data_IF_276719686937
#
_entry.id   IF_276719686937
#
_cell.length_a   1.000
_cell.length_b   1.000
_cell.length_c   1.000
_cell.angle_alpha   90.00
_cell.angle_beta   90.00
_cell.angle_gamma   90.00
#
_symmetry.space_group_name_H-M   'P 1'
#
loop_
_entity.id
_entity.type
_entity.pdbx_description
1 polymer ?
#
# COMPACT_ATOMS: atom_id res chain seq x y z
N UNK A 1 4.79 -33.88 -44.28
CA UNK A 1 3.85 -33.90 -43.03
C UNK A 1 4.75 -33.69 -41.76
N UNK A 2 5.96 -33.61 -41.19
CA UNK A 2 6.70 -32.91 -40.19
C UNK A 2 6.28 -31.42 -39.60
N UNK A 3 5.98 -30.72 -40.79
CA UNK A 3 5.71 -29.50 -40.67
C UNK A 3 3.74 -28.73 -40.07
N UNK A 4 3.25 -29.65 -40.14
CA UNK A 4 1.74 -29.86 -39.92
C UNK A 4 1.78 -30.27 -38.30
N UNK A 5 2.79 -31.24 -37.70
CA UNK A 5 2.51 -31.43 -36.20
C UNK A 5 2.84 -30.59 -35.46
N UNK A 6 4.28 -29.73 -35.82
CA UNK A 6 4.46 -28.62 -35.50
C UNK A 6 4.08 -27.31 -35.04
N UNK A 7 3.08 -26.80 -36.68
CA UNK A 7 2.12 -26.13 -36.29
C UNK A 7 0.94 -26.42 -34.83
N UNK A 8 0.77 -27.53 -35.18
CA UNK A 8 -0.77 -28.24 -34.35
C UNK A 8 0.14 -28.13 -32.62
N UNK A 9 1.25 -28.58 -32.30
CA UNK A 9 1.70 -28.64 -30.85
C UNK A 9 1.90 -26.80 -30.75
N UNK A 10 2.16 -25.99 -31.28
CA UNK A 10 2.11 -24.75 -31.08
C UNK A 10 0.88 -24.01 -30.68
N UNK A 11 0.41 -24.45 -31.58
CA UNK A 11 -1.09 -23.94 -31.21
C UNK A 11 -1.87 -24.38 -29.81
N UNK A 12 -1.88 -26.05 -29.80
CA UNK A 12 -1.78 -26.56 -28.14
C UNK A 12 -0.98 -25.97 -27.40
N UNK A 13 0.11 -25.58 -27.43
CA UNK A 13 1.15 -24.99 -26.21
C UNK A 13 0.55 -23.35 -25.78
N UNK A 14 0.12 -22.91 -27.03
CA UNK A 14 -0.80 -21.71 -26.67
C UNK A 14 -2.19 -21.51 -25.88
N UNK A 15 -2.58 -22.64 -26.64
CA UNK A 15 -4.15 -23.06 -26.17
C UNK A 15 -4.33 -23.23 -24.27
N UNK A 16 -3.33 -23.95 -23.73
CA UNK A 16 -3.08 -23.97 -22.41
C UNK A 16 -2.52 -22.74 -21.87
N UNK A 17 -1.91 -21.66 -22.31
CA UNK A 17 -1.58 -20.08 -21.68
C UNK A 17 -3.02 -20.20 -21.46
N UNK A 18 -3.51 -19.46 -22.24
CA UNK A 18 -5.11 -19.13 -22.39
C UNK A 18 -6.47 -19.18 -20.93
N UNK A 19 -6.29 -20.93 -20.51
CA UNK A 19 -6.85 -20.99 -19.86
C UNK A 19 -6.90 -20.87 -18.40
N UNK A 20 -5.61 -20.23 -18.00
CA UNK A 20 -5.14 -19.86 -16.59
C UNK A 20 -5.87 -18.64 -15.85
N UNK A 21 -7.02 -18.09 -16.51
CA UNK A 21 -7.85 -17.76 -15.95
C UNK A 21 -9.14 -17.93 -15.61
N UNK A 22 -9.01 -18.19 -14.20
CA UNK A 22 -10.35 -18.09 -13.36
C UNK A 22 -11.10 -17.27 -13.07
N UNK A 23 -12.14 -16.93 -13.31
CA UNK A 23 -13.08 -16.02 -13.68
C UNK A 23 -13.45 -15.68 -12.48
N UNK A 24 -12.88 -16.34 -10.82
CA UNK A 24 -13.36 -16.04 -10.00
C UNK A 24 -12.29 -15.68 -8.79
N UNK A 25 -11.25 -15.88 -9.19
CA UNK A 25 -10.18 -15.75 -7.85
C UNK A 25 -9.18 -14.52 -8.75
N UNK A 26 -8.75 -13.79 -7.67
CA UNK A 26 -8.15 -12.49 -8.12
C UNK A 26 -6.95 -12.89 -7.02
N UNK A 27 -6.70 -14.03 -7.25
CA UNK A 27 -5.20 -14.26 -7.18
C UNK A 27 -4.89 -14.93 -8.76
N UNK A 28 -3.61 -14.31 -9.01
CA UNK A 28 -2.95 -15.24 -9.87
C UNK A 28 -2.17 -16.06 -8.70
N UNK A 29 -2.14 -17.69 -9.23
CA UNK A 29 -1.73 -18.46 -8.54
C UNK A 29 -0.41 -18.53 -8.14
N UNK A 30 0.37 -17.07 -8.27
CA UNK A 30 1.14 -16.94 -7.28
C UNK A 30 1.23 -15.75 -5.54
N UNK A 31 1.07 -16.26 -4.54
CA UNK A 31 0.76 -15.04 -3.61
C UNK A 31 1.67 -14.34 -3.64
N UNK A 32 2.57 -13.55 -4.41
CA UNK A 32 3.17 -12.35 -4.61
C UNK A 32 2.06 -11.31 -5.13
N UNK A 33 1.81 -10.94 -3.75
CA UNK A 33 0.80 -9.41 -3.70
C UNK A 33 2.01 -8.81 -3.83
N UNK A 34 2.76 -7.77 -4.44
CA UNK A 34 4.27 -7.28 -4.01
C UNK A 34 3.21 -5.66 -2.87
N UNK A 35 1.67 -5.63 -3.44
CA UNK A 35 1.36 -4.39 -2.94
C UNK A 35 0.27 -5.20 -1.41
N UNK A 36 0.84 -4.38 -0.11
CA UNK A 36 0.14 -4.67 1.10
C UNK A 36 -0.73 -3.12 1.64
N UNK A 37 -1.53 -3.43 2.51
CA UNK A 37 -2.47 -2.09 2.80
C UNK A 37 -3.03 -2.95 3.95
N UNK A 38 -2.55 -1.88 5.06
CA UNK A 38 -3.27 -2.02 6.23
C UNK A 38 -3.79 -0.96 7.09
N UNK A 39 -5.01 -0.72 7.29
CA UNK A 39 -5.68 0.23 8.47
C UNK A 39 -4.70 0.19 9.56
N UNK A 40 -4.03 1.19 9.99
CA UNK A 40 -2.98 1.54 10.66
C UNK A 40 -3.19 2.22 11.99
N UNK A 41 -4.47 3.56 11.69
CA UNK A 41 -5.32 4.49 12.86
C UNK A 41 -6.71 5.02 12.86
N UNK A 42 -7.18 5.41 13.34
CA UNK A 42 -8.32 6.23 13.41
C UNK A 42 -9.03 6.73 14.28
N UNK A 43 -8.86 7.74 14.07
CA UNK A 43 -9.32 9.06 15.11
C UNK A 43 -10.21 10.11 14.67
N UNK A 44 -11.14 10.64 15.44
CA UNK A 44 -12.03 11.84 15.19
C UNK A 44 -11.59 12.86 15.71
N UNK A 45 -11.98 14.02 14.55
CA UNK A 45 -11.34 15.75 15.54
C UNK A 45 -12.52 16.23 14.81
N UNK A 46 -13.27 17.01 15.48
CA UNK A 46 -14.38 18.05 15.11
C UNK A 46 -15.37 17.36 14.26
N UNK A 47 -16.36 16.47 14.88
CA UNK A 47 -16.70 15.86 14.41
C UNK A 47 -16.54 14.80 13.19
N UNK A 48 -15.17 15.01 12.71
CA UNK A 48 -15.08 14.34 11.30
C UNK A 48 -14.16 12.89 11.46
N UNK A 49 -13.98 12.14 11.19
CA UNK A 49 -13.02 10.81 11.67
C UNK A 49 -12.34 10.72 10.18
N UNK A 50 -10.96 10.60 10.67
CA UNK A 50 -9.59 9.86 9.53
C UNK A 50 -9.69 8.64 9.83
N UNK A 51 -9.42 8.30 8.86
CA UNK A 51 -8.44 6.63 8.65
C UNK A 51 -6.84 6.82 7.92
N UNK A 52 -5.93 6.30 8.98
CA UNK A 52 -4.93 6.22 8.27
C UNK A 52 -4.68 4.73 7.46
N UNK A 53 -4.34 4.67 6.49
CA UNK A 53 -3.68 3.32 5.71
C UNK A 53 -2.13 3.24 5.53
N UNK A 54 -1.60 2.40 6.03
CA UNK A 54 -0.36 1.95 5.57
C UNK A 54 0.03 1.12 4.07
N UNK A 55 0.49 1.80 3.23
CA UNK A 55 0.49 1.13 2.14
C UNK A 55 2.09 0.54 2.03
N UNK A 56 2.31 -0.73 1.32
CA UNK A 56 3.73 -0.88 1.29
C UNK A 56 3.53 -1.44 -0.26
N UNK A 57 4.48 -0.81 -1.33
CA UNK A 57 4.28 -1.32 -3.05
C UNK A 57 5.81 -1.47 -3.52
N UNK A 58 5.67 -2.63 -4.30
CA UNK A 58 6.92 -2.42 -5.08
C UNK A 58 7.46 -4.34 -4.81
N UNK A 59 8.24 -5.08 -5.54
CA UNK A 59 8.26 -6.51 -6.03
C UNK A 59 9.78 -6.39 -5.37
N UNK A 60 11.02 -6.14 -5.30
CA UNK A 60 12.24 -6.09 -4.47
C UNK A 60 12.50 -4.86 -4.09
N UNK A 61 12.42 -4.00 -4.20
CA UNK A 61 12.24 -2.75 -3.53
C UNK A 61 10.73 -2.27 -2.96
N UNK A 62 10.87 -2.32 -2.45
CA UNK A 62 9.31 -2.18 -1.34
C UNK A 62 9.41 -0.29 -0.66
N UNK A 63 8.34 0.34 -1.06
CA UNK A 63 7.75 1.84 -0.37
C UNK A 63 7.18 1.90 -0.20
N UNK A 64 6.75 2.38 1.20
CA UNK A 64 6.34 2.25 2.66
C UNK A 64 5.33 3.71 2.36
N UNK A 65 3.73 3.30 2.04
CA UNK A 65 3.13 5.10 2.10
C UNK A 65 2.17 5.38 3.21
N UNK A 66 2.25 6.44 3.85
CA UNK A 66 0.69 6.77 4.71
C UNK A 66 -0.43 7.49 3.69
N UNK A 67 -1.31 6.77 3.69
CA UNK A 67 -2.57 7.20 2.92
C UNK A 67 -3.93 7.70 4.04
N UNK A 68 -3.95 9.15 4.31
CA UNK A 68 -4.99 9.68 4.77
C UNK A 68 -6.31 9.81 4.14
N UNK A 69 -7.27 9.27 4.54
CA UNK A 69 -8.67 9.22 4.22
C UNK A 69 -9.75 9.94 5.23
N UNK A 70 -10.66 10.84 4.37
CA UNK A 70 -11.94 11.73 5.83
C UNK A 70 -12.99 10.87 5.69
N UNK A 71 -12.96 10.03 4.84
CA UNK A 71 -13.94 8.24 4.70
C UNK A 71 -13.56 6.99 4.84
N UNK A 72 -14.24 6.43 5.39
CA UNK A 72 -14.06 5.21 5.02
C UNK A 72 -13.70 4.54 3.44
N UNK A 73 -12.92 3.83 2.95
CA UNK A 73 -12.39 3.68 1.50
C UNK A 73 -12.78 2.16 2.27
N UNK A 74 -13.38 1.84 1.18
CA UNK A 74 -13.82 0.34 0.66
C UNK A 74 -12.50 0.21 -0.82
N UNK A 75 -11.77 -1.42 -0.58
CA UNK A 75 -10.71 -1.43 -1.57
C UNK A 75 -10.89 -2.73 -2.60
N UNK A 76 -10.72 -2.59 -3.60
CA UNK A 76 -11.09 -3.38 -4.74
C UNK A 76 -10.02 -4.87 -4.25
N UNK A 77 -10.40 -6.12 -4.28
CA UNK A 77 -9.83 -7.02 -3.70
C UNK A 77 -8.58 -7.43 -4.81
N UNK A 78 -8.85 -6.71 -6.31
CA UNK A 78 -8.02 -7.33 -7.56
C UNK A 78 -6.78 -6.59 -7.50
N UNK A 79 -6.94 -5.27 -7.60
CA UNK A 79 -6.53 -4.15 -7.77
C UNK A 79 -5.89 -3.31 -6.04
N UNK A 80 -6.22 -3.36 -5.18
CA UNK A 80 -6.10 -2.58 -4.37
C UNK A 80 -6.51 -1.11 -4.24
N UNK A 81 -7.01 -0.51 -5.10
CA UNK A 81 -7.47 0.73 -5.49
C UNK A 81 -8.30 0.96 -4.47
N UNK A 82 -8.47 2.26 -3.90
CA UNK A 82 -9.97 2.16 -3.46
C UNK A 82 -10.99 3.46 -4.35
N UNK A 83 -12.01 2.90 -3.46
CA UNK A 83 -13.37 3.41 -4.79
C UNK A 83 -13.25 5.37 -4.20
N UNK A 84 -12.61 5.82 -3.36
CA UNK A 84 -12.68 7.01 -2.76
C UNK A 84 -11.66 7.63 -2.87
N UNK A 85 -11.37 8.99 -3.23
CA UNK A 85 -10.06 9.87 -3.45
C UNK A 85 -9.03 9.51 -1.47
N UNK A 86 -7.65 9.79 -1.68
CA UNK A 86 -7.23 9.87 -1.10
C UNK A 86 -7.21 11.44 -0.45
N UNK A 87 -7.05 11.73 0.73
CA UNK A 87 -7.06 13.01 1.48
C UNK A 87 -5.69 13.72 0.96
N UNK A 88 -4.63 12.69 1.55
CA UNK A 88 -3.18 13.16 1.41
C UNK A 88 -2.71 11.82 0.96
N UNK A 89 -1.29 11.62 0.91
CA UNK A 89 -0.43 10.55 0.91
C UNK A 89 1.14 10.98 0.64
N UNK A 90 1.95 10.23 1.34
CA UNK A 90 3.18 10.87 1.95
C UNK A 90 4.27 9.53 1.91
N UNK A 91 5.12 9.36 1.09
CA UNK A 91 6.66 7.80 1.35
C UNK A 91 7.32 8.23 2.84
N UNK A 92 7.31 7.43 3.81
CA UNK A 92 8.02 7.04 4.59
C UNK A 92 9.54 7.22 4.80
N UNK A 93 9.71 7.38 3.17
CA UNK A 93 11.25 7.15 3.07
C UNK A 93 11.50 9.02 2.10
N UNK A 94 10.26 9.62 2.02
CA UNK A 94 10.43 10.99 1.66
C UNK A 94 10.96 12.29 2.61
N UNK A 95 12.02 11.54 3.09
CA UNK A 95 13.04 12.34 3.99
C UNK A 95 14.81 12.44 4.14
N UNK A 96 14.73 13.32 2.74
CA UNK A 96 16.12 13.60 2.39
C UNK A 96 17.12 14.21 3.07
N UNK A 97 16.38 15.27 4.24
CA UNK A 97 17.24 15.66 5.10
C UNK A 97 18.05 15.97 5.88
N UNK A 98 17.72 13.84 6.63
CA UNK A 98 18.34 13.16 7.44
C UNK A 98 18.17 11.95 7.72
N UNK A 99 19.08 10.86 6.43
CA UNK A 99 18.88 9.98 6.07
C UNK A 99 18.88 8.73 7.24
N UNK A 100 19.66 9.21 8.51
CA UNK A 100 19.55 8.48 9.96
C UNK A 100 18.28 8.51 10.82
N UNK A 101 17.81 9.27 10.61
CA UNK A 101 16.23 9.37 10.79
C UNK A 101 15.30 7.87 10.45
N UNK A 102 15.23 6.81 11.21
CA UNK A 102 14.50 5.35 10.86
C UNK A 102 13.48 5.27 11.61
N UNK A 103 12.92 5.91 12.33
CA UNK A 103 11.56 5.39 13.32
C UNK A 103 10.33 6.64 13.39
N UNK A 104 9.42 6.73 13.58
CA UNK A 104 8.18 7.52 13.37
C UNK A 104 7.99 7.85 15.16
N UNK A 105 8.41 8.67 15.64
CA UNK A 105 8.38 9.52 17.28
C UNK A 105 6.88 9.13 17.22
N UNK A 106 6.36 10.66 15.93
CA UNK A 106 5.26 10.91 16.25
C UNK A 106 4.33 11.21 14.98
N UNK A 107 2.82 11.01 14.75
CA UNK A 107 2.27 11.39 14.00
C UNK A 107 1.11 12.22 13.72
N UNK A 108 1.04 13.31 13.65
CA UNK A 108 0.06 14.38 13.80
C UNK A 108 -0.31 14.90 12.98
N UNK A 109 -1.84 14.38 13.00
CA UNK A 109 -3.54 15.32 12.41
C UNK A 109 -2.77 16.65 12.25
N UNK A 110 -3.14 17.25 10.87
CA UNK A 110 -3.35 18.77 10.80
C UNK A 110 -3.54 18.89 9.40
N UNK A 111 -5.63 19.02 9.05
CA UNK A 111 -6.34 18.67 8.55
C UNK A 111 -6.48 19.38 7.24
N UNK A 112 -6.11 20.95 8.31
CA UNK A 112 -6.15 22.40 8.01
C UNK A 112 -4.78 22.82 7.02
N UNK A 113 -3.67 22.43 7.52
CA UNK A 113 -2.74 22.39 6.90
C UNK A 113 -2.48 21.67 5.49
N UNK A 114 -1.89 22.27 4.51
CA UNK A 114 -1.28 21.64 3.39
C UNK A 114 -0.95 20.55 3.15
N UNK A 115 0.28 19.75 4.51
CA UNK A 115 0.96 18.40 4.06
C UNK A 115 -0.42 17.89 4.92
N UNK A 116 -1.26 17.97 5.63
CA UNK A 116 -2.20 17.06 6.16
C UNK A 116 -1.89 16.06 7.71
N UNK A 117 -0.47 15.83 7.54
CA UNK A 117 -0.08 14.98 8.34
C UNK A 117 1.62 15.71 8.80
N UNK A 118 1.80 15.75 9.76
CA UNK A 118 3.19 16.35 10.50
C UNK A 118 3.72 14.99 11.18
N UNK A 119 5.08 14.36 10.72
CA UNK A 119 5.28 13.01 11.11
C UNK A 119 7.01 14.13 11.79
N UNK A 120 6.88 13.22 12.94
CA UNK A 120 7.87 13.39 13.88
C UNK A 120 9.24 12.27 13.98
N UNK A 121 10.26 12.18 13.24
CA UNK A 121 11.33 11.31 13.36
C UNK A 121 11.81 10.88 14.04
N UNK A 122 13.03 10.10 14.66
CA UNK A 122 13.68 9.71 16.07
C UNK A 122 15.01 8.59 15.30
N UNK A 123 16.15 8.73 15.92
CA UNK A 123 16.92 7.79 15.94
C UNK A 123 17.38 6.71 16.46
N UNK A 124 16.47 7.27 18.22
CA UNK A 124 16.40 6.53 19.41
C UNK A 124 15.07 5.06 19.15
N UNK A 125 15.49 4.44 18.70
CA UNK A 125 14.44 3.30 18.25
C UNK A 125 13.52 3.15 19.58
N UNK A 126 13.62 3.26 21.18
CA UNK A 126 13.08 3.33 22.09
C UNK A 126 11.83 4.31 22.16
N UNK A 127 11.82 5.31 21.37
CA UNK A 127 11.00 6.47 21.05
C UNK A 127 10.12 6.47 19.95
N UNK A 128 10.64 5.31 19.01
CA UNK A 128 10.06 5.22 17.68
C UNK A 128 9.11 4.24 17.81
N UNK A 129 8.33 4.18 16.72
CA UNK A 129 7.07 2.77 16.19
C UNK A 129 7.90 1.67 16.31
N UNK A 130 7.70 0.80 16.98
CA UNK A 130 8.56 -0.73 16.77
C UNK A 130 8.06 -1.37 15.52
N UNK A 131 6.95 -0.55 14.96
CA UNK A 131 6.98 -1.38 13.44
C UNK A 131 5.81 0.11 12.64
N UNK A 132 5.95 0.30 11.05
CA UNK A 132 5.41 1.08 10.49
C UNK A 132 4.50 1.23 10.69
N UNK A 133 3.52 -0.03 10.35
CA UNK A 133 2.09 -0.52 10.16
C UNK A 133 1.03 -0.33 11.39
N UNK A 134 1.75 0.16 13.04
CA UNK A 134 1.24 0.24 13.99
C UNK A 134 1.25 1.51 14.75
N UNK A 135 1.76 2.30 13.69
CA UNK A 135 1.57 3.91 14.01
C UNK A 135 0.28 4.58 13.98
N UNK A 136 0.01 5.47 15.17
CA UNK A 136 -0.72 6.17 15.71
C UNK A 136 -0.54 7.42 15.32
N UNK A 137 -1.69 8.25 14.87
CA UNK A 137 -1.59 9.41 14.65
C UNK A 137 -2.17 10.10 15.92
N UNK A 138 -2.02 11.18 16.34
CA UNK A 138 -2.39 12.46 17.68
C UNK A 138 -2.75 13.68 16.59
N UNK A 139 -3.32 14.33 17.68
CA UNK A 139 -3.92 15.76 17.63
C UNK A 139 -3.41 16.98 18.13
#
# INVERSE_FOLDING_TARGET
MKITILKASIIVLFCFLITACGQNECGFGIHIAGDQLKLADTINDNNKTYYLYTRTTGWQEKTVFFELYDQKPEFDQCTYQPDIKKLYMVAYEDFPENPERKHIEKMILQPDQPEKLKIIYTTDKTKGVENVYDVKFTR
#
